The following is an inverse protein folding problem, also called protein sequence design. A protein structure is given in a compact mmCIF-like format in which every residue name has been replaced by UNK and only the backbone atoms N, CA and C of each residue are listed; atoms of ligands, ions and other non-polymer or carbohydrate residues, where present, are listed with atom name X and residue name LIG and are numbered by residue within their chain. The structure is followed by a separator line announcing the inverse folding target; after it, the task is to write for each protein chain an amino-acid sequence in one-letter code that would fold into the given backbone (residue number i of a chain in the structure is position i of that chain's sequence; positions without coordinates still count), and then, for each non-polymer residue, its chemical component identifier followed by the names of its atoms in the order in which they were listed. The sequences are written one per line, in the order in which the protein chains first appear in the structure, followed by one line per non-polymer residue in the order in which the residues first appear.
data_IF_349170682083
#
_entry.id   IF_349170682083
#
_cell.length_a   1.000
_cell.length_b   1.000
_cell.length_c   1.000
_cell.angle_alpha   90.00
_cell.angle_beta   90.00
_cell.angle_gamma   90.00
#
_symmetry.space_group_name_H-M   'P 1'
#
loop_
_entity.id
_entity.type
_entity.pdbx_description
1 polymer ?
#
# COMPACT_ATOMS: atom_id res chain seq x y z
N UNK A 1 15.93 2.38 -9.05
CA UNK A 1 14.85 2.42 -8.79
C UNK A 1 14.21 3.44 -9.54
N UNK A 2 12.69 3.30 -9.64
CA UNK A 2 12.11 4.46 -9.86
C UNK A 2 11.00 5.08 -9.34
N UNK A 3 10.79 5.79 -8.08
CA UNK A 3 9.84 5.83 -7.54
C UNK A 3 8.96 7.06 -8.48
N UNK A 4 7.72 6.77 -8.49
CA UNK A 4 6.69 7.12 -9.24
C UNK A 4 5.32 7.25 -8.04
N UNK A 5 5.20 8.99 -7.83
CA UNK A 5 4.34 9.67 -6.89
C UNK A 5 2.97 10.21 -8.50
N UNK A 6 1.72 9.26 -8.08
CA UNK A 6 0.98 9.89 -8.94
C UNK A 6 0.21 10.99 -9.06
N UNK A 7 -0.01 11.87 -9.61
CA UNK A 7 -0.64 12.94 -9.94
C UNK A 7 -2.27 12.83 -10.06
N UNK A 8 -2.96 11.99 -10.26
CA UNK A 8 -4.11 11.44 -11.08
C UNK A 8 -5.25 11.23 -10.13
N UNK A 9 -6.53 11.75 -9.95
CA UNK A 9 -7.37 11.64 -9.13
C UNK A 9 -7.32 9.76 -8.42
N UNK A 10 -7.70 9.56 -7.14
CA UNK A 10 -7.48 8.27 -6.46
C UNK A 10 -7.74 6.98 -7.72
N UNK A 11 -8.93 6.99 -8.12
CA UNK A 11 -9.62 6.12 -8.80
C UNK A 11 -9.36 5.80 -10.30
N UNK A 12 -8.16 6.62 -10.64
CA UNK A 12 -7.34 6.64 -11.75
C UNK A 12 -6.25 6.56 -11.77
N UNK A 13 -5.65 6.24 -10.44
CA UNK A 13 -4.11 5.70 -10.07
C UNK A 13 -2.89 4.82 -11.36
N UNK A 14 -3.79 4.07 -11.87
CA UNK A 14 -3.48 3.24 -12.46
C UNK A 14 -2.87 3.88 -13.62
N UNK A 15 -4.27 4.73 -14.25
CA UNK A 15 -2.90 5.75 -15.42
C UNK A 15 -1.32 6.16 -15.38
N UNK A 16 -1.23 6.46 -14.02
CA UNK A 16 0.43 6.56 -13.78
C UNK A 16 1.16 5.25 -14.10
N UNK A 17 0.99 4.22 -14.51
CA UNK A 17 1.45 2.76 -14.76
C UNK A 17 1.14 2.19 -16.18
N UNK A 18 0.46 3.17 -17.31
CA UNK A 18 0.13 2.94 -18.49
C UNK A 18 1.76 2.57 -18.91
N UNK A 19 1.15 1.47 -19.24
CA UNK A 19 2.59 0.45 -20.32
C UNK A 19 3.49 -0.64 -19.86
N UNK A 20 2.68 -1.11 -18.26
CA UNK A 20 3.30 -1.57 -17.79
C UNK A 20 2.47 -3.00 -17.70
N UNK A 21 3.05 -3.93 -17.79
CA UNK A 21 2.55 -5.44 -18.25
C UNK A 21 3.27 -6.65 -17.78
N UNK A 22 2.59 -7.62 -16.91
CA UNK A 22 3.46 -8.92 -17.36
C UNK A 22 3.60 -9.57 -18.35
N UNK A 23 4.64 -10.60 -18.12
CA UNK A 23 4.90 -11.13 -19.24
C UNK A 23 3.88 -12.03 -19.96
N UNK A 24 3.02 -12.85 -18.88
CA UNK A 24 1.90 -13.25 -19.13
C UNK A 24 0.54 -12.94 -18.33
N UNK A 25 -0.61 -12.73 -19.50
CA UNK A 25 -1.56 -12.00 -18.91
C UNK A 25 -2.00 -12.36 -17.57
N UNK A 26 -2.64 -11.57 -16.66
CA UNK A 26 -2.76 -12.33 -15.33
C UNK A 26 -2.13 -12.94 -14.40
N UNK A 27 -0.77 -12.89 -14.72
CA UNK A 27 0.75 -13.65 -14.21
C UNK A 27 1.36 -12.36 -13.13
N UNK A 28 2.62 -12.84 -12.65
CA UNK A 28 3.59 -11.90 -11.80
C UNK A 28 3.84 -10.89 -12.35
N UNK A 29 3.89 -9.15 -11.99
CA UNK A 29 4.34 -8.63 -12.38
C UNK A 29 5.52 -7.91 -10.96
N UNK A 30 6.79 -8.43 -11.15
CA UNK A 30 7.90 -8.29 -10.60
C UNK A 30 8.72 -6.91 -10.48
N UNK A 31 8.87 -7.19 -10.08
CA UNK A 31 10.02 -5.38 -9.25
C UNK A 31 8.53 -4.23 -9.55
N UNK A 32 7.51 -4.34 -9.06
CA UNK A 32 6.59 -3.21 -8.75
C UNK A 32 6.10 -3.55 -7.31
N UNK A 33 6.57 -1.97 -6.57
CA UNK A 33 5.98 -1.83 -4.96
C UNK A 33 4.88 -1.33 -4.78
N UNK A 34 3.73 -1.58 -4.88
CA UNK A 34 2.61 -0.30 -4.76
C UNK A 34 2.55 -0.19 -3.12
N UNK A 35 2.57 1.52 -2.55
CA UNK A 35 2.49 1.62 -1.38
C UNK A 35 0.71 2.28 -1.05
N UNK A 36 0.06 2.18 -0.48
CA UNK A 36 -1.53 2.20 -0.45
C UNK A 36 -2.42 2.31 1.07
N UNK A 37 -2.32 3.19 1.44
CA UNK A 37 -3.06 3.37 2.92
C UNK A 37 -4.06 2.31 2.67
N UNK A 38 -4.73 1.76 4.09
CA UNK A 38 -5.85 0.90 4.57
C UNK A 38 -6.36 1.02 5.68
N UNK A 39 -7.52 1.68 5.71
CA UNK A 39 -8.27 1.99 6.94
C UNK A 39 -9.03 0.55 7.41
N UNK A 40 -8.28 -0.31 6.91
CA UNK A 40 -9.05 -1.99 7.88
C UNK A 40 -7.83 -2.21 8.74
N UNK A 41 -6.75 -1.39 8.53
CA UNK A 41 -5.54 -1.68 9.19
C UNK A 41 -5.03 -0.31 9.90
N UNK A 42 -5.17 -0.80 11.55
CA UNK A 42 -4.95 0.17 12.63
C UNK A 42 -3.73 1.05 12.17
N UNK A 43 -3.47 2.86 12.73
CA UNK A 43 -2.24 3.62 11.98
C UNK A 43 -1.37 2.87 13.60
N UNK A 44 -0.39 3.12 12.94
CA UNK A 44 0.79 2.25 13.93
C UNK A 44 1.36 0.57 13.33
N UNK A 45 -0.01 0.51 12.32
CA UNK A 45 0.55 -1.08 12.13
C UNK A 45 1.03 -0.48 10.22
N UNK A 46 1.90 -1.78 9.15
CA UNK A 46 1.80 -1.72 8.10
C UNK A 46 2.20 -3.26 8.05
N UNK A 47 1.36 -4.14 6.39
CA UNK A 47 1.93 -4.98 5.88
C UNK A 47 2.11 -4.74 4.85
N UNK A 48 3.32 -6.16 4.43
CA UNK A 48 3.91 -6.12 3.00
C UNK A 48 3.03 -7.23 2.54
N UNK A 49 2.48 -7.46 1.19
CA UNK A 49 1.49 -8.92 0.89
C UNK A 49 2.05 -8.69 -0.90
N UNK A 50 2.53 -9.88 -1.05
CA UNK A 50 3.11 -10.24 -2.51
C UNK A 50 2.40 -10.20 -3.40
N UNK A 51 0.77 -10.06 -3.22
CA UNK A 51 -0.06 -9.87 -4.26
C UNK A 51 -1.31 -10.03 -2.90
N UNK A 52 -2.46 -9.90 -4.27
CA UNK A 52 -3.84 -9.91 -3.55
C UNK A 52 -4.91 -8.97 -4.11
N UNK A 53 -6.19 -8.61 -3.94
CA UNK A 53 -7.30 -8.05 -4.35
C UNK A 53 -6.94 -6.76 -3.90
N UNK A 54 -7.87 -6.36 -4.63
CA UNK A 54 -7.87 -4.17 -4.20
C UNK A 54 -8.54 -4.43 -2.72
N UNK A 55 -9.52 -5.62 -2.53
CA UNK A 55 -10.72 -4.87 -1.75
C UNK A 55 -11.55 -3.81 -2.48
N UNK A 56 -11.54 -2.92 -0.85
CA UNK A 56 -12.67 -1.57 -1.85
C UNK A 56 -11.36 -0.47 -1.88
N UNK A 57 -10.45 -0.46 -1.85
CA UNK A 57 -9.66 0.33 -2.36
C UNK A 57 -9.53 0.91 -3.76
N UNK A 58 -9.97 1.83 -4.36
CA UNK A 58 -10.69 2.37 -5.60
C UNK A 58 -8.66 2.32 -5.87
N UNK A 59 -7.35 3.28 -5.84
CA UNK A 59 -6.47 3.60 -6.15
C UNK A 59 -5.83 1.69 -6.59
N UNK A 60 -6.23 0.98 -6.28
CA UNK A 60 -5.52 -0.62 -6.41
C UNK A 60 -6.72 -0.93 -7.29
N UNK A 61 -8.14 -0.76 -7.26
CA UNK A 61 -9.08 -1.28 -8.31
C UNK A 61 -8.27 -0.63 -9.30
N UNK A 62 -8.22 0.58 -9.78
CA UNK A 62 -7.56 1.23 -11.07
C UNK A 62 -5.76 0.67 -11.13
N UNK A 63 -5.03 0.22 -10.70
CA UNK A 63 -3.79 -0.32 -10.83
C UNK A 63 -4.12 -1.47 -11.14
N UNK A 64 -5.16 -2.30 -10.64
CA UNK A 64 -5.24 -3.41 -11.01
C UNK A 64 -6.02 -3.82 -12.25
N UNK A 65 -6.36 -2.75 -13.01
CA UNK A 65 -7.46 -2.66 -14.34
C UNK A 65 -6.35 -2.37 -15.03
N UNK A 66 -5.46 -1.53 -14.64
CA UNK A 66 -4.66 -0.84 -16.07
C UNK A 66 -3.35 -2.31 -16.00
N UNK A 67 -2.60 -2.79 -15.19
CA UNK A 67 -1.51 -3.96 -15.29
C UNK A 67 -2.38 -5.00 -15.82
N UNK A 68 -3.31 -5.41 -15.30
CA UNK A 68 -4.55 -6.29 -16.35
C UNK A 68 -3.96 -8.20 -15.04
N UNK A 69 -3.57 -7.57 -13.85
CA UNK A 69 -3.05 -8.75 -12.61
C UNK A 69 -2.93 -8.31 -11.55
N UNK A 70 -3.05 -9.02 -10.42
CA UNK A 70 -3.49 -8.94 -9.02
C UNK A 70 -1.86 -9.35 -8.48
N UNK A 71 -1.09 -9.92 -9.53
CA UNK A 71 0.28 -10.70 -8.98
C UNK A 71 1.46 -9.18 -8.92
N UNK A 72 1.15 -8.49 -7.98
CA UNK A 72 1.86 -7.39 -7.75
C UNK A 72 2.28 -7.10 -6.54
N UNK A 73 3.62 -6.78 -5.61
CA UNK A 73 3.93 -6.44 -4.43
C UNK A 73 2.50 -4.95 -3.82
N UNK A 74 2.85 -5.04 -2.58
CA UNK A 74 2.31 -3.36 -1.99
C UNK A 74 2.60 -4.00 -0.71
N UNK A 75 2.51 -2.82 -0.49
CA UNK A 75 3.09 -2.43 0.90
C UNK A 75 1.41 -1.70 1.48
N UNK A 76 1.19 -2.01 2.69
CA UNK A 76 -0.48 -1.53 3.22
C UNK A 76 0.36 -0.73 4.87
N UNK A 77 -0.19 0.80 4.77
CA UNK A 77 -0.21 1.43 5.41
C UNK A 77 -1.25 1.87 6.62
N UNK A 78 -1.67 1.14 7.59
CA UNK A 78 -2.73 1.59 8.52
C UNK A 78 -3.40 2.98 8.65
N UNK A 79 -4.27 3.08 8.54
CA UNK A 79 -4.53 4.92 8.48
C UNK A 79 -5.98 4.47 9.17
N UNK A 80 -6.38 3.63 9.72
CA UNK A 80 -7.70 2.94 9.79
C UNK A 80 -7.33 2.86 11.83
N UNK A 81 -8.72 2.18 12.24
CA UNK A 81 -9.89 2.01 11.64
C UNK A 81 -10.72 3.16 11.45
N UNK A 82 -11.62 3.44 10.71
CA UNK A 82 -12.72 4.75 10.14
C UNK A 82 -13.19 4.58 11.72
N UNK A 83 -13.74 5.83 11.97
CA UNK A 83 -14.89 5.79 12.59
C UNK A 83 -16.07 5.19 12.91
N UNK A 84 -16.80 4.13 13.59
CA UNK A 84 -18.32 3.89 13.63
C UNK A 84 -19.05 4.32 13.22
N UNK A 85 -20.11 4.70 12.22
CA UNK A 85 -20.89 5.15 11.61
C UNK A 85 -20.35 6.04 10.12
N UNK A 86 -18.98 5.97 9.94
CA UNK A 86 -18.23 6.42 8.95
C UNK A 86 -18.92 6.34 7.41
N UNK A 87 -19.95 6.86 6.62
CA UNK A 87 -20.54 5.87 5.44
C UNK A 87 -20.05 6.74 4.36
N UNK A 88 -19.33 7.50 4.67
CA UNK A 88 -18.38 7.99 3.53
C UNK A 88 -16.84 8.16 4.01
N UNK A 89 -16.48 6.97 3.68
CA UNK A 89 -14.76 6.40 3.59
C UNK A 89 -14.10 7.38 3.04
N UNK A 90 -14.74 7.88 1.49
CA UNK A 90 -13.40 8.91 0.91
C UNK A 90 -13.31 10.35 1.47
N UNK A 91 -14.38 10.54 2.01
CA UNK A 91 -14.15 11.65 2.34
C UNK A 91 -13.54 11.57 4.19
N UNK A 92 -13.54 10.65 4.74
CA UNK A 92 -13.10 10.37 5.88
C UNK A 92 -11.33 10.10 5.85
N UNK A 93 -10.91 9.65 4.25
CA UNK A 93 -9.65 9.49 3.85
C UNK A 93 -8.85 10.69 3.46
N UNK A 94 -9.86 11.39 3.15
CA UNK A 94 -9.31 13.18 2.48
C UNK A 94 -9.06 13.82 3.70
N UNK A 95 -9.67 13.95 4.66
CA UNK A 95 -9.21 14.56 6.02
C UNK A 95 -7.92 14.98 6.48
N UNK A 96 -7.29 15.75 7.24
CA UNK A 96 -6.49 15.43 7.76
C UNK A 96 -6.37 14.92 8.49
N UNK A 97 -4.92 14.00 8.67
CA UNK A 97 -4.49 13.18 9.80
C UNK A 97 -4.61 13.71 11.36
N UNK A 98 -4.96 13.10 12.26
CA UNK A 98 -4.67 13.65 13.89
C UNK A 98 -2.91 13.64 13.67
N UNK A 99 -2.49 14.99 14.29
CA UNK A 99 -1.65 14.90 15.16
C UNK A 99 -0.60 13.80 15.64
N UNK A 100 -1.46 12.86 16.42
CA UNK A 100 -1.07 12.26 17.01
C UNK A 100 -0.87 10.81 16.44
N UNK A 101 -1.73 10.45 15.38
CA UNK A 101 -2.01 9.70 14.19
C UNK A 101 -0.33 9.54 13.54
N UNK A 102 -0.50 11.40 13.18
CA UNK A 102 0.71 11.71 12.14
C UNK A 102 2.16 11.27 12.74
N UNK A 103 2.39 11.79 14.24
CA UNK A 103 3.77 11.37 14.43
C UNK A 103 3.53 9.68 14.64
N UNK A 104 2.79 8.88 15.14
CA UNK A 104 3.28 7.54 15.11
C UNK A 104 3.14 6.79 13.62
N UNK A 105 2.98 7.60 12.88
CA UNK A 105 3.41 7.15 11.27
C UNK A 105 5.12 7.84 11.12
N UNK A 106 5.13 8.73 11.56
CA UNK A 106 6.60 9.42 11.05
C UNK A 106 7.54 8.31 11.91
N UNK A 107 7.09 7.84 12.69
CA UNK A 107 8.46 6.90 13.81
C UNK A 107 7.89 5.49 12.84
N UNK A 108 7.04 4.99 12.02
CA UNK A 108 7.39 3.92 11.59
C UNK A 108 7.63 4.29 9.79
N UNK A 109 8.42 5.03 9.80
CA UNK A 109 9.04 5.65 8.32
C UNK A 109 10.29 4.80 8.13
N UNK A 110 11.34 4.68 8.86
CA UNK A 110 12.42 3.99 9.14
C UNK A 110 11.93 2.41 8.75
N UNK A 111 11.24 2.11 9.94
CA UNK A 111 10.86 0.53 9.25
C UNK A 111 9.87 0.22 8.32
N UNK A 112 9.15 1.00 7.70
CA UNK A 112 9.18 1.11 6.17
C UNK A 112 9.91 0.76 5.24
N UNK A 113 10.72 1.97 5.22
CA UNK A 113 11.44 1.75 4.63
C UNK A 113 12.85 1.06 4.38
N UNK A 114 12.87 0.29 5.61
CA UNK A 114 13.66 -1.02 5.69
C UNK A 114 13.13 -2.42 4.65
N UNK A 115 11.40 -1.92 5.05
CA UNK A 115 10.81 -2.78 4.22
C UNK A 115 10.57 -3.53 2.98
N UNK A 116 10.78 -1.51 2.44
CA UNK A 116 10.75 -1.21 1.01
C UNK A 116 12.47 -1.64 0.48
N UNK A 117 13.83 -1.95 1.34
CA UNK A 117 15.27 -2.02 0.79
C UNK A 117 15.04 -3.50 0.51
N UNK A 118 14.08 -4.18 1.56
CA UNK A 118 14.65 -5.72 1.84
C UNK A 118 13.71 -6.64 0.75
N UNK A 119 12.27 -5.59 0.03
CA UNK A 119 11.82 -6.07 -1.00
C UNK A 119 12.68 -6.21 -2.19
N UNK A 120 13.29 -4.72 -2.23
CA UNK A 120 13.94 -4.75 -3.34
C UNK A 120 15.47 -5.67 -3.40
N UNK A 121 15.86 -6.05 -2.65
CA UNK A 121 17.23 -6.99 -2.23
C UNK A 121 16.83 -8.38 -2.48
N UNK A 122 15.29 -9.00 -1.64
CA UNK A 122 14.96 -10.06 -1.21
C UNK A 122 13.99 -10.88 -1.46
N UNK A 123 12.94 -9.60 -2.17
CA UNK A 123 11.47 -9.93 -2.53
C UNK A 123 10.86 -9.46 -1.50
N UNK A 124 9.44 -9.76 -2.18
CA UNK A 124 8.13 -9.09 -0.95
C UNK A 124 7.94 -10.39 0.22
N UNK A 125 7.89 -11.63 -0.30
CA UNK A 125 8.14 -13.10 0.65
C UNK A 125 8.85 -12.50 1.81
N UNK A 126 9.90 -12.65 1.62
CA UNK A 126 10.93 -12.03 2.51
C UNK A 126 10.17 -10.82 3.37
N UNK A 127 10.17 -9.36 2.59
CA UNK A 127 9.78 -8.34 3.35
C UNK A 127 8.40 -8.72 4.07
N UNK A 128 7.59 -9.46 3.78
CA UNK A 128 6.60 -9.92 4.58
C UNK A 128 6.65 -10.69 5.65
N UNK A 129 7.63 -11.91 5.54
CA UNK A 129 8.34 -12.75 6.75
C UNK A 129 9.01 -11.72 7.97
N UNK A 130 9.75 -10.95 7.30
CA UNK A 130 10.69 -9.94 8.13
C UNK A 130 9.98 -8.77 9.32
N UNK A 131 8.77 -8.28 8.12
CA UNK A 131 8.46 -7.01 8.72
C UNK A 131 7.11 -6.91 8.96
N UNK A 132 5.80 -7.84 9.15
CA UNK A 132 4.47 -8.18 9.35
C UNK A 132 4.26 -8.58 10.89
N UNK A 133 5.20 -8.69 11.23
CA UNK A 133 5.88 -9.26 13.21
C UNK A 133 5.76 -7.81 13.42
N UNK A 134 6.45 -6.79 13.19
CA UNK A 134 6.39 -5.44 13.61
C UNK A 134 5.25 -4.98 13.17
N UNK A 135 4.33 -4.86 13.63
CA UNK A 135 3.49 -4.10 13.17
C UNK A 135 2.60 -2.65 14.29
N UNK A 136 3.75 -2.64 14.98
CA UNK A 136 3.42 -1.58 15.97
C UNK A 136 4.98 -1.12 16.66
N UNK A 137 4.80 0.46 16.84
CA UNK A 137 6.00 0.62 17.46
C UNK A 137 5.92 0.09 19.13
N UNK A 138 7.08 -0.27 20.07
CA UNK A 138 6.94 -0.35 21.46
C UNK A 138 5.90 0.63 21.91
N UNK A 139 5.13 0.42 22.98
CA UNK A 139 4.65 1.21 23.45
C UNK A 139 5.09 1.22 25.17
#
# INVERSE_FOLDING_TARGET
MHLLKPQTFMNDSGRALAGLRPQEPGGPLEGLLVLVDDVALPVGYFRVRPRGSAGGHNGLKSVEAELGTREYARLRIGVGPAPEGVEDLAGFMLEPMPRDDRAVLDELLPAMGDAVECWMVEGAERAMARFNRRVRPAE
#
